data_IF_829074169742
#
_entry.id   IF_829074169742
#
_cell.length_a   1.000
_cell.length_b   1.000
_cell.length_c   1.000
_cell.angle_alpha   90.00
_cell.angle_beta   90.00
_cell.angle_gamma   90.00
#
_symmetry.space_group_name_H-M   'P 1'
#
loop_
_entity.id
_entity.type
_entity.pdbx_description
1 polymer ?
#
# COMPACT_ATOMS: atom_id res chain seq x y z
N UNK A 1 5.33 -50.53 52.22
CA UNK A 1 4.63 -49.02 53.05
C UNK A 1 5.45 -48.25 51.63
N UNK A 2 4.30 -47.88 50.90
CA UNK A 2 3.62 -46.61 51.04
C UNK A 2 4.50 -45.40 51.06
N UNK A 3 4.97 -44.83 49.82
CA UNK A 3 4.76 -44.12 49.05
C UNK A 3 4.91 -42.64 49.64
N UNK A 4 4.77 -41.97 48.39
CA UNK A 4 4.76 -40.38 48.18
C UNK A 4 5.03 -40.03 46.72
N UNK A 5 5.08 -40.49 45.40
CA UNK A 5 4.87 -39.45 44.61
C UNK A 5 4.39 -38.42 44.60
N UNK A 6 5.07 -37.72 45.18
CA UNK A 6 5.37 -36.15 44.81
C UNK A 6 5.54 -35.56 43.19
N UNK A 7 4.61 -36.14 42.35
CA UNK A 7 4.80 -35.56 40.97
C UNK A 7 5.01 -34.17 40.68
N UNK A 8 6.18 -34.05 40.32
CA UNK A 8 6.66 -32.48 40.47
C UNK A 8 6.05 -31.97 39.01
N UNK A 9 5.05 -31.40 39.22
CA UNK A 9 4.18 -30.45 38.16
C UNK A 9 4.74 -29.29 38.10
N UNK A 10 5.91 -29.92 36.92
CA UNK A 10 6.27 -28.90 35.73
C UNK A 10 5.44 -29.28 34.76
N UNK A 11 4.08 -28.19 34.61
CA UNK A 11 3.65 -27.11 33.73
C UNK A 11 4.68 -26.35 33.82
N UNK A 12 5.62 -26.87 33.20
CA UNK A 12 6.55 -25.57 32.16
C UNK A 12 5.69 -25.07 31.50
N UNK A 13 6.02 -23.58 31.34
CA UNK A 13 4.63 -22.29 31.34
C UNK A 13 5.03 -22.22 29.98
N UNK A 14 3.66 -22.99 29.04
CA UNK A 14 4.22 -23.56 27.29
C UNK A 14 3.46 -22.60 27.27
N UNK A 15 4.28 -20.83 26.52
CA UNK A 15 3.84 -19.98 26.18
C UNK A 15 3.31 -20.27 24.57
N UNK A 16 2.06 -19.68 24.33
CA UNK A 16 1.13 -20.05 23.12
C UNK A 16 1.77 -19.46 22.37
N UNK A 17 2.65 -20.13 21.27
CA UNK A 17 2.68 -19.20 19.94
C UNK A 17 2.09 -19.04 18.94
N UNK A 18 2.43 -17.56 18.42
CA UNK A 18 1.34 -17.14 17.14
C UNK A 18 1.51 -15.38 16.96
N UNK A 19 1.47 -15.32 15.82
CA UNK A 19 1.05 -13.81 15.91
C UNK A 19 0.60 -12.93 16.70
N UNK A 20 1.50 -12.30 17.39
CA UNK A 20 1.41 -11.28 18.62
C UNK A 20 0.68 -9.93 18.15
N UNK A 21 0.97 -9.59 17.05
CA UNK A 21 0.91 -8.15 16.66
C UNK A 21 -0.67 -8.32 15.92
N UNK A 22 -1.13 -6.79 16.78
CA UNK A 22 -2.51 -6.81 16.89
C UNK A 22 -2.93 -5.83 15.25
N UNK A 23 -1.92 -5.48 14.52
CA UNK A 23 -2.49 -4.99 13.03
C UNK A 23 -2.29 -5.86 12.15
N UNK A 24 -1.99 -7.26 12.72
CA UNK A 24 -1.54 -8.54 11.19
C UNK A 24 -2.96 -9.28 11.30
N UNK A 25 -3.34 -9.79 10.09
CA UNK A 25 -4.51 -10.44 9.75
C UNK A 25 -4.56 -12.09 10.59
N UNK A 26 -3.42 -12.44 10.92
CA UNK A 26 -3.65 -13.29 11.84
C UNK A 26 -3.24 -13.53 13.45
N UNK A 27 -3.47 -12.65 13.91
CA UNK A 27 -3.34 -12.06 14.98
C UNK A 27 -3.97 -13.26 16.01
N UNK A 28 -3.38 -13.60 16.92
CA UNK A 28 -3.69 -14.80 18.29
C UNK A 28 -3.44 -13.69 18.96
N UNK A 29 -4.96 -14.03 19.77
CA UNK A 29 -4.94 -12.97 21.18
C UNK A 29 -4.43 -14.24 22.24
N UNK A 30 -4.75 -15.26 22.23
CA UNK A 30 -4.25 -16.23 23.01
C UNK A 30 -2.53 -16.37 22.79
N UNK A 31 -2.02 -15.77 21.88
CA UNK A 31 -0.37 -16.16 21.70
C UNK A 31 0.62 -15.20 22.57
N UNK A 32 1.20 -15.67 23.43
CA UNK A 32 2.01 -14.84 24.31
C UNK A 32 3.78 -14.48 23.86
N UNK A 33 3.96 -15.67 22.89
CA UNK A 33 5.25 -15.47 22.17
C UNK A 33 5.12 -15.46 20.65
N UNK A 34 5.36 -14.26 19.80
CA UNK A 34 5.41 -14.00 18.51
C UNK A 34 5.87 -15.38 17.97
N UNK A 35 5.79 -16.14 16.87
CA UNK A 35 5.97 -17.13 15.56
C UNK A 35 7.00 -16.77 14.99
N UNK A 36 6.59 -15.47 14.21
CA UNK A 36 7.22 -14.94 13.46
C UNK A 36 6.08 -15.01 11.68
N UNK A 37 5.00 -15.59 12.24
CA UNK A 37 4.04 -15.75 10.89
C UNK A 37 3.30 -14.67 10.64
N UNK A 38 3.41 -13.37 11.54
CA UNK A 38 2.22 -12.18 10.97
C UNK A 38 2.46 -11.87 9.31
N UNK A 39 0.93 -12.05 9.22
CA UNK A 39 0.45 -11.99 7.63
C UNK A 39 -0.18 -10.39 7.82
N UNK A 40 0.54 -9.00 7.22
CA UNK A 40 -0.32 -8.18 6.87
C UNK A 40 -0.54 -7.60 5.68
N UNK A 41 -2.09 -6.94 5.23
CA UNK A 41 -2.71 -6.56 4.35
C UNK A 41 -2.05 -5.83 3.48
N UNK A 42 -0.93 -4.98 4.06
CA UNK A 42 -0.43 -4.57 2.62
C UNK A 42 0.64 -5.09 1.67
N UNK A 43 1.32 -6.30 2.52
CA UNK A 43 1.76 -7.40 1.45
C UNK A 43 0.87 -8.14 0.73
N UNK A 44 -0.25 -8.10 0.33
CA UNK A 44 -0.96 -8.13 -1.17
C UNK A 44 -0.55 -7.10 -1.91
N UNK A 45 -0.23 -6.33 -1.25
CA UNK A 45 -0.08 -5.23 -2.87
C UNK A 45 1.65 -5.01 -3.12
N UNK A 46 2.50 -5.49 -1.77
CA UNK A 46 4.04 -5.14 -2.58
C UNK A 46 3.90 -5.97 -3.73
N UNK A 47 5.08 -5.57 -4.45
CA UNK A 47 5.49 -6.04 -6.23
C UNK A 47 4.98 -5.35 -7.11
N UNK A 48 5.10 -4.98 -8.39
CA UNK A 48 5.52 -4.49 -9.54
C UNK A 48 3.84 -4.88 -10.36
N UNK A 49 3.11 -4.16 -10.89
CA UNK A 49 2.06 -4.08 -11.75
C UNK A 49 2.24 -3.27 -13.03
N UNK A 50 1.58 -4.25 -14.03
CA UNK A 50 1.57 -3.26 -15.10
C UNK A 50 0.13 -2.61 -15.36
N UNK A 51 0.01 -1.12 -15.26
CA UNK A 51 -0.55 -0.49 -15.02
C UNK A 51 -1.64 0.39 -16.29
N UNK A 52 -2.71 0.64 -15.89
CA UNK A 52 -3.19 1.40 -17.80
C UNK A 52 -3.95 2.66 -16.56
N UNK A 53 -4.35 4.08 -16.80
CA UNK A 53 -5.20 5.02 -16.60
C UNK A 53 -6.12 5.26 -17.67
N UNK A 54 -7.14 5.04 -17.46
CA UNK A 54 -8.15 6.04 -18.07
C UNK A 54 -8.54 7.53 -17.43
N UNK A 55 -7.70 8.05 -18.06
CA UNK A 55 -8.07 10.07 -17.46
C UNK A 55 -9.35 10.24 -18.55
N UNK A 56 -10.26 11.60 -18.41
CA UNK A 56 -9.91 12.64 -19.44
C UNK A 56 -8.88 12.97 -19.90
N UNK A 57 -8.41 13.27 -20.86
CA UNK A 57 -7.20 14.12 -21.74
C UNK A 57 -7.26 15.47 -21.00
N UNK A 58 -5.55 15.59 -20.25
CA UNK A 58 -4.67 15.85 -21.34
C UNK A 58 -3.43 14.63 -20.87
N UNK A 59 -3.88 13.67 -19.94
CA UNK A 59 -3.07 13.06 -19.23
C UNK A 59 -2.91 11.81 -20.35
N UNK A 60 -1.64 10.99 -20.29
CA UNK A 60 -1.50 10.04 -21.22
C UNK A 60 -2.35 8.45 -21.05
N UNK A 61 -3.96 8.71 -21.57
CA UNK A 61 -4.78 7.65 -21.48
C UNK A 61 -4.00 6.67 -22.64
N UNK A 62 -4.51 4.97 -21.65
CA UNK A 62 -4.15 3.98 -22.93
C UNK A 62 -2.72 3.23 -22.75
N UNK A 63 -1.80 4.01 -22.25
CA UNK A 63 -0.51 3.78 -22.24
C UNK A 63 -0.44 3.12 -20.85
N UNK A 64 0.73 1.79 -21.08
CA UNK A 64 0.94 0.66 -19.93
C UNK A 64 2.32 1.41 -19.22
N UNK A 65 2.46 1.58 -17.89
CA UNK A 65 3.35 2.01 -17.11
C UNK A 65 3.47 1.26 -16.30
N UNK A 66 4.33 1.12 -15.47
CA UNK A 66 4.73 0.09 -13.90
C UNK A 66 4.54 1.12 -12.87
N UNK A 67 4.10 0.17 -11.90
CA UNK A 67 3.68 1.04 -10.41
C UNK A 67 4.32 -0.29 -10.03
N UNK A 68 5.29 0.20 -9.05
CA UNK A 68 5.89 -0.43 -8.16
C UNK A 68 5.47 -0.12 -6.76
N UNK A 69 4.70 -1.16 -6.10
CA UNK A 69 4.66 -1.01 -4.82
C UNK A 69 5.61 -1.87 -3.73
N UNK A 70 5.81 -1.33 -2.30
CA UNK A 70 7.01 -1.58 -1.67
C UNK A 70 6.48 -1.32 -0.32
N UNK A 71 6.92 -1.93 0.36
CA UNK A 71 6.79 -1.81 2.04
C UNK A 71 7.25 -0.15 2.69
N UNK A 72 6.20 0.49 3.05
CA UNK A 72 6.63 1.48 4.08
C UNK A 72 7.18 1.06 4.92
N UNK A 73 7.35 2.63 5.86
CA UNK A 73 8.70 2.56 7.15
C UNK A 73 8.12 2.63 8.37
N UNK A 74 6.84 3.59 8.30
CA UNK A 74 5.94 3.66 9.86
C UNK A 74 5.80 2.79 10.06
N UNK A 75 4.98 2.01 9.28
CA UNK A 75 4.10 1.42 10.24
C UNK A 75 3.59 -0.34 9.31
N UNK A 76 2.71 -0.89 9.98
CA UNK A 76 2.48 -2.60 9.32
C UNK A 76 1.17 -2.50 7.93
N UNK A 77 0.46 -1.12 7.98
CA UNK A 77 -0.16 -0.74 6.98
C UNK A 77 0.14 0.38 6.14
N UNK A 78 1.56 0.98 6.26
CA UNK A 78 1.94 1.42 4.95
C UNK A 78 2.62 1.11 3.56
N UNK A 79 2.77 1.75 2.78
CA UNK A 79 3.41 0.98 1.08
C UNK A 79 3.91 2.29 0.53
N UNK A 80 4.54 2.42 -0.08
CA UNK A 80 4.93 3.89 -0.77
C UNK A 80 5.24 3.07 -2.18
N UNK A 81 4.40 3.66 -3.22
CA UNK A 81 3.92 3.66 -4.36
C UNK A 81 5.28 4.20 -5.93
N UNK A 82 6.10 3.62 -6.39
CA UNK A 82 6.42 4.55 -7.47
C UNK A 82 5.99 4.03 -8.81
N UNK A 83 5.64 5.26 -9.87
CA UNK A 83 5.20 5.01 -11.09
C UNK A 83 6.59 5.14 -12.33
N UNK A 84 6.99 4.24 -12.89
CA UNK A 84 7.91 4.14 -14.35
C UNK A 84 7.14 4.15 -15.41
N UNK A 85 7.79 4.56 -16.20
CA UNK A 85 7.69 4.83 -17.91
C UNK A 85 5.99 5.74 -17.93
N UNK A 86 6.20 7.12 -16.70
CA UNK A 86 5.60 8.18 -17.20
C UNK A 86 6.46 9.32 -17.46
N UNK A 87 5.97 9.99 -18.15
CA UNK A 87 6.71 11.26 -18.73
C UNK A 87 5.56 12.64 -18.17
N UNK A 88 5.54 13.99 -17.72
CA UNK A 88 6.75 13.77 -16.61
C UNK A 88 6.71 12.44 -15.38
N UNK A 89 8.27 12.34 -14.96
CA UNK A 89 8.11 11.26 -13.91
C UNK A 89 6.56 11.81 -12.48
N UNK A 90 6.63 11.17 -12.05
CA UNK A 90 5.36 11.34 -10.66
C UNK A 90 6.47 10.94 -9.95
N UNK A 91 6.65 11.98 -8.48
CA UNK A 91 6.60 11.45 -7.39
C UNK A 91 6.51 10.11 -7.00
N UNK A 92 6.81 9.85 -5.90
CA UNK A 92 7.10 8.46 -5.29
C UNK A 92 5.78 8.75 -4.24
N UNK A 93 4.64 8.49 -4.13
CA UNK A 93 3.63 8.53 -3.03
C UNK A 93 3.37 7.94 -1.99
N UNK A 94 2.95 8.32 -0.89
CA UNK A 94 2.77 7.29 0.41
C UNK A 94 1.18 6.90 0.27
N UNK A 95 0.99 5.58 0.60
CA UNK A 95 -0.70 5.08 0.92
C UNK A 95 -0.65 4.02 2.05
N UNK A 96 -1.87 3.98 2.45
CA UNK A 96 -2.28 3.16 3.84
C UNK A 96 -2.60 2.10 3.12
N UNK A 97 -3.08 0.76 3.43
CA UNK A 97 -4.01 -0.46 3.05
C UNK A 97 -4.40 -1.32 4.69
N UNK A 98 -5.93 -1.07 4.35
CA UNK A 98 -6.90 -1.77 5.14
C UNK A 98 -7.67 -2.65 4.06
N UNK A 99 -6.78 -4.11 4.64
CA UNK A 99 -8.14 -5.17 4.35
C UNK A 99 -7.32 -5.73 2.86
N UNK A 100 -8.20 -5.15 2.17
CA UNK A 100 -8.25 -5.47 0.40
C UNK A 100 -8.60 -3.97 -0.50
N UNK A 101 -8.14 -3.20 0.29
CA UNK A 101 -8.20 -1.28 0.23
C UNK A 101 -6.90 -0.75 0.53
N UNK A 102 -6.66 0.26 -0.98
CA UNK A 102 -5.50 1.33 -0.80
C UNK A 102 -5.65 2.39 -0.97
N UNK A 103 -5.08 3.14 0.23
CA UNK A 103 -5.50 4.29 0.05
C UNK A 103 -4.54 5.57 -0.25
N UNK A 104 -4.22 6.33 -1.18
CA UNK A 104 -3.14 7.12 -1.43
C UNK A 104 -3.47 8.52 -0.69
N UNK A 105 -2.45 8.79 0.51
CA UNK A 105 -2.98 9.90 1.05
C UNK A 105 -2.78 11.44 0.33
N UNK A 106 -3.21 11.95 0.24
CA UNK A 106 -3.26 13.71 -0.33
C UNK A 106 -2.05 14.27 -0.42
N UNK A 107 -0.84 14.05 -1.33
CA UNK A 107 0.29 14.31 -1.38
C UNK A 107 0.54 15.82 -2.28
N UNK A 108 0.95 16.66 -2.23
CA UNK A 108 1.12 17.81 -2.91
C UNK A 108 2.81 18.30 -3.67
N UNK A 109 2.68 18.47 -4.77
CA UNK A 109 3.81 18.12 -5.57
C UNK A 109 4.09 19.62 -6.43
N UNK A 110 5.25 19.95 -6.40
CA UNK A 110 5.40 21.37 -7.12
C UNK A 110 5.91 20.81 -8.77
N UNK A 111 5.67 21.04 -9.88
CA UNK A 111 5.75 20.06 -10.91
C UNK A 111 6.00 21.44 -12.13
N UNK A 112 7.26 21.61 -12.76
CA UNK A 112 7.37 22.67 -13.90
C UNK A 112 6.82 22.54 -15.13
N UNK A 113 5.61 23.59 -15.54
CA UNK A 113 4.14 23.11 -16.62
C UNK A 113 5.15 23.49 -17.50
N UNK A 114 6.66 23.74 -17.97
CA UNK A 114 7.48 23.90 -19.43
C UNK A 114 8.78 23.45 -18.82
N UNK A 115 8.91 22.49 -19.50
CA UNK A 115 10.75 22.29 -19.26
C UNK A 115 11.34 23.11 -19.77
N UNK A 116 11.37 24.16 -20.27
CA UNK A 116 12.19 25.40 -20.58
C UNK A 116 12.33 26.71 -20.20
N UNK A 117 10.95 26.72 -18.98
CA UNK A 117 10.58 27.75 -17.84
C UNK A 117 10.66 26.63 -16.84
N UNK A 118 11.76 26.28 -16.23
CA UNK A 118 11.45 25.41 -15.31
C UNK A 118 11.17 26.07 -13.06
N UNK A 119 11.71 27.55 -13.41
CA UNK A 119 11.05 28.49 -12.38
C UNK A 119 9.10 28.39 -12.32
N UNK A 120 8.63 27.95 -13.47
CA UNK A 120 7.00 28.32 -13.44
C UNK A 120 6.94 26.96 -12.89
N UNK A 121 6.54 26.59 -11.50
CA UNK A 121 5.84 25.49 -11.11
C UNK A 121 4.17 25.87 -11.12
N UNK A 122 3.81 24.18 -10.79
CA UNK A 122 2.71 24.51 -10.50
C UNK A 122 2.25 23.34 -9.29
N UNK A 123 1.17 23.69 -8.36
CA UNK A 123 1.28 22.26 -6.99
C UNK A 123 -0.25 21.88 -7.93
N UNK A 124 0.42 20.00 -7.50
CA UNK A 124 -0.59 19.09 -8.26
C UNK A 124 -0.65 18.18 -6.86
N UNK A 125 -2.17 17.98 -6.16
CA UNK A 125 -2.02 17.34 -5.30
C UNK A 125 -2.50 15.52 -5.64
N UNK A 126 -1.88 14.78 -5.43
CA UNK A 126 -2.35 12.97 -6.09
C UNK A 126 -2.93 12.86 -4.56
N UNK A 127 -4.42 12.14 -5.08
CA UNK A 127 -4.64 11.04 -3.83
C UNK A 127 -5.35 10.03 -4.69
N UNK A 128 -5.94 9.52 -4.30
CA UNK A 128 -6.63 7.76 -4.79
C UNK A 128 -7.24 6.51 -3.90
N UNK A 129 -7.86 5.85 -4.20
CA UNK A 129 -8.02 4.65 -3.90
C UNK A 129 -8.08 3.10 -4.85
N UNK A 130 -7.29 2.34 -4.05
CA UNK A 130 -7.67 0.67 -4.93
C UNK A 130 -7.85 0.02 -4.45
N UNK A 131 -8.40 -1.11 -5.00
CA UNK A 131 -8.57 -2.49 -4.45
C UNK A 131 -7.93 -3.50 -4.97
N UNK A 132 -8.10 -4.13 -4.55
CA UNK A 132 -6.87 -5.67 -4.92
C UNK A 132 -8.20 -6.60 -4.71
N UNK A 133 -8.03 -7.38 -6.24
CA UNK A 133 -9.14 -8.62 -6.03
C UNK A 133 -8.86 -10.18 -4.87
N UNK A 134 -9.42 -10.79 -4.43
CA UNK A 134 -9.24 -11.82 -3.57
C UNK A 134 -8.16 -12.82 -4.49
N UNK A 135 -7.66 -12.77 -5.52
CA UNK A 135 -6.78 -13.39 -6.31
C UNK A 135 -5.06 -12.85 -5.50
N UNK A 136 -5.09 -11.54 -5.24
CA UNK A 136 -3.78 -11.05 -4.65
C UNK A 136 -3.26 -10.12 -6.26
N UNK A 137 -3.79 -10.37 -7.58
CA UNK A 137 -3.23 -9.81 -9.01
C UNK A 137 -4.02 -8.80 -9.37
N UNK A 138 -5.25 -8.50 -9.52
CA UNK A 138 -5.97 -7.65 -10.18
C UNK A 138 -5.90 -6.44 -8.88
N UNK A 139 -5.68 -5.20 -9.20
CA UNK A 139 -5.42 -4.21 -8.76
C UNK A 139 -6.43 -2.67 -9.05
N UNK A 140 -7.65 -2.54 -8.67
CA UNK A 140 -8.76 -1.01 -9.50
C UNK A 140 -8.73 -0.77 -8.27
N UNK A 141 -9.04 1.06 -9.05
CA UNK A 141 -9.55 1.73 -8.74
C UNK A 141 -9.17 3.29 -8.82
N UNK A 142 -9.33 4.68 -8.22
CA UNK A 142 -9.07 5.71 -8.97
C UNK A 142 -8.11 7.00 -8.10
N UNK A 143 -7.53 7.27 -9.56
CA UNK A 143 -6.35 8.18 -8.87
C UNK A 143 -6.99 9.63 -9.47
N UNK A 144 -6.83 10.60 -8.46
CA UNK A 144 -7.40 12.04 -8.24
C UNK A 144 -6.08 12.98 -8.22
N UNK A 145 -6.17 13.99 -9.23
CA UNK A 145 -5.32 15.15 -9.45
C UNK A 145 -5.97 16.00 -9.70
N UNK A 146 -5.41 16.97 -8.53
CA UNK A 146 -6.26 18.12 -8.31
C UNK A 146 -4.89 19.13 -8.44
N UNK A 147 -5.65 20.21 -9.18
CA UNK A 147 -4.36 21.28 -9.44
C UNK A 147 -5.12 22.61 -8.99
N UNK A 148 -4.00 22.96 -7.81
CA UNK A 148 -4.40 23.60 -7.17
C UNK A 148 -4.74 25.03 -7.12
N UNK A 149 -3.93 26.07 -8.46
CA UNK A 149 -3.90 26.79 -8.68
C UNK A 149 -5.22 27.35 -9.30
N UNK A 150 -5.95 26.66 -9.84
CA UNK A 150 -7.74 26.91 -10.33
C UNK A 150 -8.38 25.50 -9.75
N UNK A 151 -8.40 25.00 -8.67
CA UNK A 151 -9.06 23.85 -8.03
C UNK A 151 -9.89 22.67 -8.74
N UNK A 152 -9.36 22.40 -10.18
CA UNK A 152 -9.54 21.12 -10.68
C UNK A 152 -9.14 20.08 -10.45
N UNK A 153 -10.40 18.91 -10.27
CA UNK A 153 -10.07 17.74 -9.96
C UNK A 153 -9.86 16.93 -11.52
N UNK A 154 -8.79 16.22 -11.75
CA UNK A 154 -8.49 15.16 -12.75
C UNK A 154 -9.25 13.85 -11.94
N UNK A 155 -10.14 12.91 -12.43
CA UNK A 155 -10.02 11.40 -12.10
C UNK A 155 -10.08 10.50 -13.40
N UNK A 156 -9.11 10.00 -12.90
CA UNK A 156 -8.33 8.22 -13.46
C UNK A 156 -9.01 7.54 -13.08
N UNK A 157 -9.66 6.32 -13.97
CA UNK A 157 -9.86 4.83 -12.97
C UNK A 157 -8.47 4.34 -13.52
N UNK A 158 -7.55 3.37 -12.60
CA UNK A 158 -6.80 3.09 -12.23
C UNK A 158 -7.15 1.72 -12.45
N UNK A 159 -6.30 0.51 -13.60
CA UNK A 159 -6.70 -1.16 -13.48
C UNK A 159 -5.33 -1.05 -13.63
N UNK A 160 -4.76 -2.48 -12.65
CA UNK A 160 -3.41 -2.74 -13.18
C UNK A 160 -3.14 -4.39 -12.30
N UNK A 161 -2.54 -5.06 -13.52
CA UNK A 161 -2.25 -6.36 -13.19
C UNK A 161 -0.50 -6.50 -12.19
N UNK A 162 -0.52 -7.66 -11.65
CA UNK A 162 0.64 -8.19 -10.58
C UNK A 162 1.29 -9.03 -12.15
N UNK A 163 2.86 -8.81 -12.03
CA UNK A 163 3.34 -9.60 -13.33
C UNK A 163 4.09 -10.61 -11.90
#
# INVERSE_FOLDING_TARGET
>A
MLGLSTIVFLDSCKKVEGCTDVEAENYNADADVSDGTCTYARDKFVGTFAGQLSCQAPLPSDEEFLIVISEGLTNNSEVLISFQNVDPPLPELTARVDGNSLVIDPETVDIALNPATPDETTQLTYSGEATIDASGVNLSGELRVLLVIIGQTLKCDMTAVKQ
#
